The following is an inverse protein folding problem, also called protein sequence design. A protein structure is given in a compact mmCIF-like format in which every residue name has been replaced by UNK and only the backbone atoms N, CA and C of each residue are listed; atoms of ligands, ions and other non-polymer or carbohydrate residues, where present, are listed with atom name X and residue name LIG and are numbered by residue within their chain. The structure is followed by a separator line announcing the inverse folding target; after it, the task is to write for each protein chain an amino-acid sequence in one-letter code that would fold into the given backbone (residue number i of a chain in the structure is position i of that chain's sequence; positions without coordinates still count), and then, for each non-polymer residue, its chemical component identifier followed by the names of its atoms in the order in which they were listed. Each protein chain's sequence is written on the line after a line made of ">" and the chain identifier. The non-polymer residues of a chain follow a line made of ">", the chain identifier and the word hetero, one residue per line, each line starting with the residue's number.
data_IF_815760777235
#
_entry.id   IF_815760777235
#
_cell.length_a   1.000
_cell.length_b   1.000
_cell.length_c   1.000
_cell.angle_alpha   90.00
_cell.angle_beta   90.00
_cell.angle_gamma   90.00
#
_symmetry.space_group_name_H-M   'P 1'
#
loop_
_entity.id
_entity.type
_entity.pdbx_description
1 polymer ?
#
# COMPACT_ATOMS: atom_id res chain seq x y z
N UNK A 1 19.68 -10.29 1.23
CA UNK A 1 19.16 -9.12 1.05
C UNK A 1 17.76 -9.35 1.24
N UNK A 2 17.46 -8.32 2.30
CA UNK A 2 16.13 -8.25 3.06
C UNK A 2 15.27 -7.33 1.37
N UNK A 3 13.79 -8.11 1.37
CA UNK A 3 13.09 -7.30 -0.05
C UNK A 3 12.89 -6.57 0.40
N UNK A 4 13.11 -5.11 -0.23
CA UNK A 4 12.05 -3.73 0.31
C UNK A 4 10.65 -3.73 -0.40
N UNK A 5 9.72 -2.79 -0.30
CA UNK A 5 8.71 -2.57 -0.46
C UNK A 5 8.79 -2.74 -1.87
N UNK A 6 9.25 -2.00 -2.32
CA UNK A 6 9.06 -1.85 -3.85
C UNK A 6 9.42 -3.45 -4.77
N UNK A 7 10.24 -4.27 -4.31
CA UNK A 7 10.55 -5.64 -4.85
C UNK A 7 9.04 -6.21 -5.23
N UNK A 8 8.25 -6.07 -4.31
CA UNK A 8 6.60 -6.96 -4.80
C UNK A 8 5.96 -6.02 -5.54
N UNK A 9 6.27 -4.81 -6.25
CA UNK A 9 5.07 -3.58 -7.07
C UNK A 9 5.85 -4.20 -8.56
N UNK A 10 5.19 -3.20 -9.40
CA UNK A 10 5.49 -3.05 -10.53
C UNK A 10 6.57 -2.23 -10.83
N UNK A 11 7.81 -2.03 -11.39
CA UNK A 11 8.42 -0.65 -10.77
C UNK A 11 8.20 0.09 -12.41
N UNK A 12 7.86 0.02 -13.24
CA UNK A 12 7.15 0.87 -14.01
C UNK A 12 5.80 1.94 -13.94
N UNK A 13 5.20 1.53 -12.64
CA UNK A 13 4.29 1.59 -12.12
C UNK A 13 4.44 2.56 -10.76
N UNK A 14 5.14 1.89 -10.18
CA UNK A 14 5.37 2.43 -8.62
C UNK A 14 6.83 2.89 -8.50
N UNK A 15 7.22 3.73 -7.91
CA UNK A 15 8.56 4.51 -7.32
C UNK A 15 8.86 4.80 -5.91
N UNK A 16 9.96 4.01 -5.75
CA UNK A 16 10.88 3.88 -4.38
C UNK A 16 10.85 5.62 -4.26
N UNK A 17 10.26 6.53 -3.02
CA UNK A 17 10.59 7.74 -2.65
C UNK A 17 11.63 7.78 -1.15
N UNK A 18 12.05 9.02 -1.28
CA UNK A 18 11.88 9.13 0.50
C UNK A 18 10.86 10.17 1.34
N UNK A 19 10.66 9.69 2.18
CA UNK A 19 9.51 10.15 3.51
C UNK A 19 9.98 11.67 2.80
N UNK A 20 10.38 12.59 2.78
CA UNK A 20 10.34 13.60 2.67
C UNK A 20 9.56 14.02 1.01
N UNK A 21 9.86 13.48 -0.03
CA UNK A 21 9.76 13.22 -1.38
C UNK A 21 8.63 12.92 -1.59
N UNK A 22 7.33 12.12 -0.43
CA UNK A 22 6.47 11.20 -0.93
C UNK A 22 5.12 12.16 -0.84
N UNK A 23 5.20 12.69 0.08
CA UNK A 23 4.41 14.37 -0.47
C UNK A 23 3.23 13.81 1.22
N UNK A 24 1.83 14.74 0.67
CA UNK A 24 0.90 14.88 2.02
C UNK A 24 0.30 13.74 1.94
N UNK A 25 -0.89 13.57 2.88
CA UNK A 25 -1.69 12.38 2.62
C UNK A 25 -1.99 11.14 3.15
N UNK A 26 -0.65 10.51 3.61
CA UNK A 26 -0.57 9.74 4.12
C UNK A 26 -1.50 9.59 5.61
N UNK A 27 -1.83 8.52 5.91
CA UNK A 27 -2.52 8.05 7.54
C UNK A 27 -2.12 6.56 8.20
N UNK A 28 -2.31 6.36 9.36
CA UNK A 28 -2.18 5.58 9.74
C UNK A 28 -3.39 4.32 9.45
N UNK A 29 -2.77 2.89 9.52
CA UNK A 29 -4.20 2.03 9.16
C UNK A 29 -3.33 0.76 10.19
N UNK A 30 -4.43 -0.02 10.50
CA UNK A 30 -4.08 -1.35 10.36
C UNK A 30 -4.73 -2.06 9.41
N UNK A 31 -3.79 -2.95 9.23
CA UNK A 31 -4.34 -3.88 8.13
C UNK A 31 -5.04 -5.23 8.08
N UNK A 32 -5.84 -5.61 7.64
CA UNK A 32 -5.79 -6.98 7.35
C UNK A 32 -5.02 -7.74 7.00
N UNK A 33 -4.47 -8.69 7.60
CA UNK A 33 -2.97 -9.61 6.69
C UNK A 33 -3.54 -10.38 5.98
N UNK A 34 -4.50 -10.60 5.85
CA UNK A 34 -5.04 -11.88 4.85
C UNK A 34 -6.00 -10.73 3.31
N UNK A 35 -5.38 -10.18 2.78
CA UNK A 35 -5.86 -9.40 1.39
C UNK A 35 -6.60 -10.91 0.46
N UNK A 36 -7.98 -10.09 0.01
CA UNK A 36 -8.64 -11.02 -1.11
C UNK A 36 -7.66 -10.67 -2.50
N UNK A 37 -7.03 -12.01 -3.39
CA UNK A 37 -6.93 -11.07 -4.63
C UNK A 37 -7.65 -11.31 -5.47
N UNK A 38 -8.06 -10.14 -6.18
CA UNK A 38 -8.98 -9.59 -7.45
C UNK A 38 -8.36 -9.67 -9.03
N UNK A 39 -7.16 -9.93 -9.15
CA UNK A 39 -6.96 -10.45 -10.57
C UNK A 39 -5.22 -10.46 -10.27
N UNK A 40 -4.59 -10.76 -10.68
CA UNK A 40 -3.07 -11.43 -11.07
C UNK A 40 -2.52 -10.23 -10.29
N UNK A 41 -2.48 -8.71 -10.51
CA UNK A 41 -1.88 -7.92 -10.11
C UNK A 41 -2.56 -6.56 -8.91
N UNK A 42 -3.15 -7.53 -8.38
CA UNK A 42 -4.41 -6.33 -7.68
C UNK A 42 -4.75 -7.40 -6.41
N UNK A 43 -4.87 -6.29 -5.19
CA UNK A 43 -5.17 -7.32 -3.85
C UNK A 43 -6.19 -6.22 -3.03
N UNK A 44 -7.32 -6.74 -2.58
CA UNK A 44 -8.49 -5.83 -1.88
C UNK A 44 -7.40 -6.24 -0.79
N UNK A 45 -7.76 -5.27 0.29
CA UNK A 45 -7.37 -5.19 1.74
C UNK A 45 -9.02 -4.63 2.25
N UNK A 46 -9.15 -4.74 3.40
CA UNK A 46 -9.77 -4.00 4.72
C UNK A 46 -8.53 -3.64 5.93
N UNK A 47 -8.74 -2.18 5.47
CA UNK A 47 -7.86 -1.50 6.60
C UNK A 47 -8.99 -0.80 7.61
N UNK A 48 -8.40 -0.25 8.90
CA UNK A 48 -9.25 0.60 10.09
C UNK A 48 -8.34 1.65 10.25
N UNK A 49 -8.65 2.81 10.34
CA UNK A 49 -8.68 4.04 10.91
C UNK A 49 -8.53 3.89 12.62
N UNK A 50 -7.68 5.16 12.95
CA UNK A 50 -7.82 4.91 14.86
C UNK A 50 -8.86 5.31 15.17
N UNK A 51 -9.93 5.62 14.66
CA UNK A 51 -11.25 5.46 15.32
C UNK A 51 -12.17 4.44 14.70
N UNK A 52 -11.71 3.37 14.43
CA UNK A 52 -12.19 2.02 14.12
C UNK A 52 -13.07 1.98 12.93
N UNK A 53 -13.23 2.83 12.30
CA UNK A 53 -13.66 2.68 10.55
C UNK A 53 -12.73 1.81 10.03
N UNK A 54 -13.93 0.87 9.43
CA UNK A 54 -13.46 -0.49 8.50
C UNK A 54 -13.41 0.65 7.10
N UNK A 55 -12.73 0.16 5.92
CA UNK A 55 -13.03 0.81 4.54
C UNK A 55 -12.02 -1.01 3.86
N UNK A 56 -12.46 -0.90 2.66
CA UNK A 56 -12.28 -1.70 1.59
C UNK A 56 -11.26 -1.21 0.63
N UNK A 57 -10.33 -0.78 0.09
CA UNK A 57 -8.88 -0.33 -0.55
C UNK A 57 -8.75 -0.99 -1.15
N UNK A 58 -7.88 -0.81 -2.68
CA UNK A 58 -7.33 -2.07 -3.49
C UNK A 58 -5.99 -1.42 -3.72
N UNK A 59 -4.98 -2.44 -4.10
CA UNK A 59 -3.79 -2.08 -4.56
C UNK A 59 -3.66 -2.82 -5.90
N UNK A 60 -3.22 -1.72 -6.56
CA UNK A 60 -3.04 -2.06 -7.96
C UNK A 60 -1.48 -2.39 -8.24
N UNK A 61 -0.95 -2.60 -9.21
CA UNK A 61 0.21 -3.25 -9.89
C UNK A 61 1.31 -3.79 -8.66
N UNK A 62 0.78 -4.63 -8.06
CA UNK A 62 1.92 -5.48 -7.85
C UNK A 62 2.22 -6.39 -8.55
N UNK A 63 3.31 -6.84 -8.31
CA UNK A 63 3.61 -7.59 -9.42
C UNK A 63 2.95 -9.42 -8.90
N UNK A 64 3.23 -10.57 -10.05
CA UNK A 64 2.15 -11.62 -9.70
C UNK A 64 2.34 -12.16 -8.81
N UNK A 65 1.00 -12.39 -7.89
CA UNK A 65 0.57 -13.47 -6.66
C UNK A 65 1.85 -12.55 -6.02
N UNK A 66 2.21 -11.22 -5.61
CA UNK A 66 2.62 -10.36 -4.63
C UNK A 66 1.96 -10.08 -3.81
N UNK A 67 2.30 -9.73 -2.19
CA UNK A 67 1.54 -9.03 -1.73
C UNK A 67 2.75 -8.54 -0.51
N UNK A 68 2.91 -7.29 -0.91
CA UNK A 68 3.70 -5.84 -0.21
C UNK A 68 3.60 -5.83 1.23
N UNK A 69 2.12 -6.34 1.63
CA UNK A 69 1.69 -6.20 3.19
C UNK A 69 2.04 -7.39 4.10
N UNK A 70 2.34 -8.25 3.04
CA UNK A 70 2.79 -9.66 3.73
C UNK A 70 3.48 -9.12 5.30
N UNK A 71 2.44 -9.78 5.94
CA UNK A 71 3.15 -9.70 7.55
C UNK A 71 2.75 -8.20 8.41
N UNK A 72 2.58 -7.28 7.68
CA UNK A 72 2.24 -6.02 8.14
C UNK A 72 1.12 -5.81 8.14
N UNK A 73 1.44 -5.63 9.71
CA UNK A 73 -0.16 -5.20 10.67
C UNK A 73 -0.18 -3.75 10.55
N UNK A 74 0.22 -2.94 10.55
CA UNK A 74 -0.17 -1.20 10.48
C UNK A 74 0.95 -0.92 9.19
N UNK A 75 0.44 0.04 8.54
CA UNK A 75 1.14 1.09 7.36
C UNK A 75 0.67 2.51 7.42
N UNK A 76 1.55 3.35 7.14
CA UNK A 76 1.00 5.09 6.94
C UNK A 76 0.75 4.98 5.07
N UNK A 77 -0.74 4.56 5.06
CA UNK A 77 -1.34 4.87 3.57
C UNK A 77 -1.66 6.45 3.05
N UNK A 78 -1.32 6.64 1.59
CA UNK A 78 -1.96 7.08 0.97
C UNK A 78 -3.20 7.11 0.32
N UNK A 79 -4.39 7.17 0.63
CA UNK A 79 -5.80 7.07 -0.53
C UNK A 79 -5.67 7.72 -1.13
N UNK A 80 -6.93 7.39 -2.53
CA UNK A 80 -7.13 8.51 -3.54
C UNK A 80 -9.10 8.97 -2.94
N UNK A 81 -8.92 10.27 -3.36
CA UNK A 81 -10.13 11.11 -2.83
C UNK A 81 -11.23 10.27 -2.27
N UNK A 82 -11.40 8.97 -2.84
CA UNK A 82 -12.64 8.56 -2.97
C UNK A 82 -12.42 7.25 -1.65
N UNK A 83 -11.13 7.04 -1.05
CA UNK A 83 -10.94 6.30 -0.29
C UNK A 83 -10.59 4.67 -0.55
N UNK A 84 -10.49 4.59 -1.91
CA UNK A 84 -11.15 3.10 -2.94
C UNK A 84 -10.01 2.65 -2.93
N UNK A 85 -8.30 3.56 -3.50
CA UNK A 85 -7.19 3.03 -3.54
C UNK A 85 -6.18 3.46 -2.91
N UNK A 86 -5.27 2.59 -2.96
CA UNK A 86 -3.87 3.19 -2.55
C UNK A 86 -3.11 3.81 -3.59
N UNK A 87 -2.71 4.51 -2.84
CA UNK A 87 -1.54 5.62 -4.40
C UNK A 87 -0.58 5.57 -3.64
N UNK A 88 0.06 5.64 -2.18
CA UNK A 88 1.13 5.38 -1.47
C UNK A 88 1.15 4.37 -0.40
N UNK A 89 2.38 4.39 0.31
CA UNK A 89 2.51 2.83 1.06
C UNK A 89 4.14 3.55 1.47
N UNK A 90 4.09 3.67 3.32
CA UNK A 90 4.77 3.83 3.80
C UNK A 90 5.24 2.71 5.23
N UNK A 91 6.50 2.41 4.96
CA UNK A 91 6.41 1.53 6.08
C UNK A 91 8.08 1.65 6.97
N UNK A 92 7.84 2.86 7.77
CA UNK A 92 8.57 3.33 8.49
C UNK A 92 9.81 3.65 8.05
N UNK A 93 9.47 4.78 6.85
CA UNK A 93 10.76 4.80 5.83
C UNK A 93 11.15 3.91 4.64
N UNK A 94 10.19 3.01 4.32
CA UNK A 94 10.43 2.73 2.88
C UNK A 94 9.33 2.81 2.53
N UNK A 95 9.23 3.77 1.70
CA UNK A 95 8.41 4.34 0.93
C UNK A 95 8.59 4.42 -0.52
N UNK A 96 7.03 3.81 -0.52
CA UNK A 96 6.15 3.85 -2.77
C UNK A 96 5.35 4.75 -2.99
N UNK A 97 5.19 5.48 -3.92
CA UNK A 97 4.06 6.32 -4.59
C UNK A 97 4.08 5.68 -5.98
N UNK A 98 2.56 5.72 -5.85
CA UNK A 98 1.80 5.35 -7.62
C UNK A 98 2.22 6.26 -8.49
N UNK A 99 2.68 6.16 -9.71
CA UNK A 99 3.46 6.94 -10.57
C UNK A 99 1.81 7.76 -11.53
N UNK A 100 1.98 8.93 -11.57
CA UNK A 100 0.87 9.37 -12.55
C UNK A 100 0.86 8.83 -13.48
#
# INVERSE_FOLDING_TARGET
>A
IMDSLIDNLDKDKWAEVSVADRGDGYAEYSINRNPKQLDPSTLGFMITDDDGEAKNVTLTATLANKNPLKGVGRAELKLDPDNKNILGIDLNGDCVVLKS
#
